data_IF_400163349287
#
_entry.id   IF_400163349287
#
_cell.length_a   1.000
_cell.length_b   1.000
_cell.length_c   1.000
_cell.angle_alpha   90.00
_cell.angle_beta   90.00
_cell.angle_gamma   90.00
#
_symmetry.space_group_name_H-M   'P 1'
#
loop_
_entity.id
_entity.type
_entity.pdbx_description
1 polymer ?
#
# COMPACT_ATOMS: atom_id res chain seq x y z
N UNK A 1 -19.93 -9.05 -1.37
CA UNK A 1 -19.30 -9.85 -0.29
C UNK A 1 -19.84 -9.58 0.86
N UNK A 2 -20.11 -10.08 2.14
CA UNK A 2 -20.88 -10.31 3.17
C UNK A 2 -19.86 -8.98 3.87
N UNK A 3 -20.46 -7.92 4.36
CA UNK A 3 -20.26 -6.81 5.33
C UNK A 3 -20.33 -7.42 6.38
N UNK A 4 -19.38 -7.07 7.31
CA UNK A 4 -19.28 -7.49 9.19
C UNK A 4 -19.46 -6.40 9.64
N UNK A 5 -19.47 -4.87 9.22
CA UNK A 5 -19.22 -3.89 9.93
C UNK A 5 -17.84 -3.62 10.12
N UNK A 6 -16.98 -3.96 10.21
CA UNK A 6 -15.54 -4.20 10.86
C UNK A 6 -14.71 -3.70 9.22
N UNK A 7 -13.68 -3.30 9.59
CA UNK A 7 -12.10 -2.88 8.38
C UNK A 7 -11.75 -4.05 8.27
N UNK A 8 -10.70 -4.44 7.29
CA UNK A 8 -10.01 -4.79 7.03
C UNK A 8 -8.22 -4.82 7.96
N UNK A 9 -8.40 -5.87 8.60
CA UNK A 9 -6.86 -5.49 9.63
C UNK A 9 -5.56 -6.28 9.11
N UNK A 10 -5.07 -5.59 7.89
CA UNK A 10 -4.26 -6.23 7.33
C UNK A 10 -2.62 -6.64 8.02
N UNK A 11 -2.37 -7.42 8.34
CA UNK A 11 -1.10 -7.49 9.57
C UNK A 11 0.38 -7.40 7.99
N UNK A 12 0.83 -6.50 8.39
CA UNK A 12 2.10 -6.26 7.96
C UNK A 12 2.88 -7.39 8.64
N UNK A 13 3.30 -8.51 8.13
CA UNK A 13 4.26 -9.48 8.37
C UNK A 13 5.69 -9.41 8.87
N UNK A 14 6.22 -7.89 8.24
CA UNK A 14 7.76 -7.81 7.85
C UNK A 14 7.96 -6.30 8.24
N UNK A 15 7.14 -5.75 8.26
CA UNK A 15 7.23 -3.97 8.38
C UNK A 15 8.11 -3.02 7.58
N UNK A 16 8.66 -4.24 6.15
CA UNK A 16 9.23 -3.63 4.87
C UNK A 16 8.95 -3.16 3.81
N UNK A 17 9.02 -2.25 2.91
CA UNK A 17 9.21 -1.86 1.57
C UNK A 17 9.24 -2.54 1.09
N UNK A 18 10.23 -3.31 1.13
CA UNK A 18 11.28 -4.63 -0.38
C UNK A 18 10.28 -6.20 0.02
N UNK A 19 9.70 -5.65 0.67
CA UNK A 19 8.15 -7.45 0.31
C UNK A 19 8.16 -7.59 1.75
N UNK A 20 6.73 -7.98 1.68
CA UNK A 20 5.76 -8.84 2.95
C UNK A 20 4.74 -9.03 2.49
N UNK A 21 4.03 -9.92 3.29
CA UNK A 21 2.66 -9.81 3.51
C UNK A 21 1.78 -9.54 4.30
N UNK A 22 0.18 -9.25 3.77
CA UNK A 22 -0.28 -8.42 4.75
C UNK A 22 -1.71 -9.26 4.52
N UNK A 23 -1.97 -9.71 5.88
CA UNK A 23 -2.71 -10.63 6.33
C UNK A 23 -3.88 -10.25 6.61
N UNK A 24 -5.49 -10.26 6.51
CA UNK A 24 -5.86 -9.74 7.64
C UNK A 24 -6.64 -10.83 8.96
N UNK A 25 -6.79 -10.28 9.71
CA UNK A 25 -6.94 -10.74 11.53
C UNK A 25 -8.02 -11.68 11.27
N UNK A 26 -9.43 -11.25 10.49
CA UNK A 26 -10.58 -12.20 9.95
C UNK A 26 -10.08 -13.18 9.05
N UNK A 27 -9.35 -13.36 8.29
CA UNK A 27 -8.58 -14.19 7.38
C UNK A 27 -9.89 -14.07 5.91
N UNK A 28 -10.52 -12.89 5.73
CA UNK A 28 -11.29 -12.54 4.46
C UNK A 28 -10.41 -11.69 3.44
N UNK A 29 -8.83 -11.41 3.98
CA UNK A 29 -8.11 -10.53 2.45
C UNK A 29 -6.60 -10.98 2.78
N UNK A 30 -5.98 -11.41 1.89
CA UNK A 30 -4.51 -11.91 1.62
C UNK A 30 -3.36 -11.37 0.97
N UNK A 31 -2.81 -10.52 0.89
CA UNK A 31 -2.09 -9.25 0.14
C UNK A 31 -0.88 -9.82 0.15
N UNK A 32 0.07 -9.84 -1.01
CA UNK A 32 1.40 -10.11 -1.03
C UNK A 32 2.09 -8.88 -2.02
N UNK A 33 3.30 -8.48 -1.14
CA UNK A 33 4.37 -7.46 -1.90
C UNK A 33 5.84 -8.16 -2.18
N UNK A 34 6.35 -8.90 -3.28
CA UNK A 34 7.04 -9.21 -3.95
C UNK A 34 8.27 -8.66 -4.40
N UNK A 35 9.60 -8.66 -4.00
CA UNK A 35 10.37 -8.42 -4.86
C UNK A 35 10.66 -9.18 -6.11
N UNK A 36 10.43 -8.94 -7.18
CA UNK A 36 10.47 -9.84 -8.14
C UNK A 36 11.82 -10.02 -9.37
N UNK A 37 12.56 -8.59 -9.38
CA UNK A 37 13.57 -8.31 -9.89
C UNK A 37 14.77 -6.88 -8.87
N UNK A 38 15.79 -6.94 -8.74
CA UNK A 38 16.78 -6.30 -8.37
C UNK A 38 18.34 -6.16 -8.70
N UNK A 39 18.91 -5.18 -9.50
CA UNK A 39 19.51 -5.05 -10.53
C UNK A 39 20.04 -3.58 -10.45
N UNK A 40 21.04 -3.23 -10.83
CA UNK A 40 22.24 -2.00 -10.98
C UNK A 40 21.29 -1.01 -11.79
N UNK A 41 20.65 -1.11 -12.27
CA UNK A 41 19.46 -0.17 -12.84
C UNK A 41 18.13 -0.14 -11.97
N UNK A 42 17.49 -1.20 -11.16
CA UNK A 42 16.35 -0.77 -11.07
C UNK A 42 15.92 -1.82 -10.30
N UNK A 43 14.64 -1.58 -9.17
CA UNK A 43 13.41 -2.79 -8.79
C UNK A 43 12.66 -2.62 -9.00
N UNK A 44 11.55 -3.88 -9.33
CA UNK A 44 10.65 -4.11 -9.27
C UNK A 44 10.01 -5.05 -8.38
N UNK A 45 8.37 -4.24 -8.12
CA UNK A 45 7.75 -5.28 -7.18
C UNK A 45 6.73 -5.40 -7.72
N UNK A 46 5.90 -6.78 -7.25
CA UNK A 46 4.43 -7.11 -7.45
C UNK A 46 3.56 -7.16 -6.38
N UNK A 47 2.42 -6.45 -6.18
CA UNK A 47 1.34 -6.53 -5.81
C UNK A 47 0.23 -7.67 -6.21
N UNK A 48 0.37 -9.02 -5.10
CA UNK A 48 -0.84 -10.05 -5.40
C UNK A 48 -1.81 -10.01 -4.09
N UNK A 49 -3.55 -10.52 -5.09
CA UNK A 49 -4.16 -10.39 -3.70
C UNK A 49 -3.97 -12.63 -4.08
N UNK A 50 -4.19 -12.59 -2.78
CA UNK A 50 -4.06 -14.53 -2.44
C UNK A 50 -5.13 -14.92 -1.70
N UNK A 51 -6.04 -14.14 -1.67
CA UNK A 51 -7.59 -14.33 -0.55
C UNK A 51 -7.88 -15.36 -1.63
N UNK A 52 -8.21 -15.45 -2.43
CA UNK A 52 -8.78 -16.58 -3.18
C UNK A 52 -8.00 -18.06 -3.73
N UNK A 53 -7.07 -18.31 -2.90
CA UNK A 53 -6.47 -19.46 -2.75
C UNK A 53 -6.62 -20.53 -2.64
N UNK A 54 -7.82 -20.05 -1.75
CA UNK A 54 -8.64 -21.15 -1.04
C UNK A 54 -9.95 -22.10 -2.24
N UNK A 55 -9.59 -21.86 -3.11
CA UNK A 55 -10.79 -22.16 -4.12
C UNK A 55 -10.54 -22.95 -5.19
N UNK A 56 -9.54 -24.05 -5.51
CA UNK A 56 -9.06 -25.47 -5.85
C UNK A 56 -9.42 -25.18 -7.16
N UNK A 57 -8.72 -23.81 -7.99
CA UNK A 57 -8.80 -24.13 -9.64
C UNK A 57 -7.35 -23.27 -9.80
N UNK A 58 -5.85 -24.03 -10.10
CA UNK A 58 -4.79 -22.97 -10.55
C UNK A 58 -4.77 -22.17 -11.27
N UNK A 59 -5.72 -20.72 -11.78
CA UNK A 59 -5.62 -19.65 -12.27
C UNK A 59 -4.17 -18.95 -11.97
N UNK A 60 -3.81 -18.71 -12.98
CA UNK A 60 -2.86 -17.62 -12.86
C UNK A 60 -2.93 -16.62 -11.99
N UNK A 61 -2.43 -15.85 -11.24
CA UNK A 61 -2.10 -15.12 -10.39
C UNK A 61 -1.94 -13.75 -10.84
N UNK A 62 -2.79 -12.53 -11.08
CA UNK A 62 -3.05 -11.49 -11.51
C UNK A 62 -2.42 -10.29 -10.90
N UNK A 63 -1.57 -9.66 -10.92
CA UNK A 63 -1.01 -8.54 -10.42
C UNK A 63 -1.96 -7.55 -10.33
N UNK A 64 -2.05 -6.96 -8.80
CA UNK A 64 -3.22 -5.95 -8.67
C UNK A 64 -2.49 -4.54 -8.98
N UNK A 65 -0.88 -4.49 -8.66
CA UNK A 65 -0.45 -3.63 -9.05
C UNK A 65 1.25 -4.08 -9.34
N UNK A 66 1.94 -3.09 -10.19
CA UNK A 66 3.78 -3.12 -10.43
C UNK A 66 4.15 -2.40 -10.06
N UNK A 67 5.21 -2.28 -9.20
CA UNK A 67 6.31 -0.96 -8.78
C UNK A 67 7.67 -1.12 -9.47
N UNK A 68 8.24 -0.02 -10.14
CA UNK A 68 8.97 -0.30 -10.93
C UNK A 68 9.79 0.49 -10.29
N UNK A 69 10.66 1.01 -9.18
CA UNK A 69 11.84 1.62 -9.01
C UNK A 69 12.88 1.94 -9.69
N UNK A 70 13.68 3.01 -9.55
CA UNK A 70 14.86 3.54 -10.79
C UNK A 70 16.08 3.00 -10.19
N UNK A 71 17.06 3.59 -10.69
CA UNK A 71 18.15 3.70 -10.29
C UNK A 71 18.54 4.16 -8.47
N UNK A 72 19.51 3.72 -7.48
CA UNK A 72 19.75 4.58 -6.54
C UNK A 72 18.29 5.15 -5.96
N UNK A 73 17.49 4.20 -5.97
CA UNK A 73 16.39 4.37 -4.85
C UNK A 73 15.51 5.54 -5.53
N UNK A 74 15.57 5.99 -6.94
CA UNK A 74 15.12 6.55 -7.35
C UNK A 74 13.45 6.22 -7.60
N UNK A 75 12.40 7.42 -7.95
CA UNK A 75 10.68 6.92 -8.31
C UNK A 75 11.00 6.43 -9.54
N UNK A 76 10.60 5.59 -10.25
CA UNK A 76 10.08 5.04 -11.63
C UNK A 76 8.32 5.10 -11.50
N UNK A 77 8.21 3.87 -12.15
CA UNK A 77 6.74 3.54 -12.41
C UNK A 77 5.74 2.86 -12.02
N UNK A 78 4.57 2.70 -11.74
CA UNK A 78 3.32 2.06 -11.33
C UNK A 78 2.74 1.92 -12.05
N UNK A 79 2.33 0.78 -12.16
CA UNK A 79 0.76 0.04 -13.61
C UNK A 79 0.28 -0.55 -12.07
N UNK A 80 -1.34 -0.10 -12.12
CA UNK A 80 -2.38 -0.69 -11.48
C UNK A 80 -2.92 -1.43 -12.51
N UNK A 81 -3.34 -2.97 -11.97
CA UNK A 81 -3.74 -4.23 -12.60
C UNK A 81 -3.47 -4.23 -13.92
N UNK A 82 -4.34 -4.24 -14.84
CA UNK A 82 -3.98 -3.93 -16.30
C UNK A 82 -4.01 -2.64 -17.23
N UNK A 83 -3.77 -1.26 -16.28
CA UNK A 83 -3.63 -0.35 -17.01
C UNK A 83 -2.45 -0.10 -17.65
N UNK A 84 -2.04 1.27 -17.88
CA UNK A 84 -1.00 2.07 -18.05
C UNK A 84 0.63 2.00 -17.10
N UNK A 85 1.25 1.69 -17.42
CA UNK A 85 2.54 2.50 -17.14
C UNK A 85 2.60 3.49 -16.71
N UNK A 86 2.57 4.79 -15.52
CA UNK A 86 2.55 5.64 -15.16
C UNK A 86 3.36 6.10 -14.34
N UNK A 87 4.31 7.28 -14.54
CA UNK A 87 5.57 7.86 -13.81
C UNK A 87 4.50 8.25 -12.08
N UNK A 88 5.19 7.37 -11.42
CA UNK A 88 5.14 7.36 -9.51
C UNK A 88 5.00 9.00 -9.31
N UNK A 89 5.76 9.99 -9.99
CA UNK A 89 5.66 11.30 -9.32
C UNK A 89 4.40 11.93 -9.84
N UNK A 90 3.79 11.43 -11.21
CA UNK A 90 2.52 11.99 -12.11
C UNK A 90 1.29 10.64 -10.84
N UNK A 91 1.64 9.60 -11.10
CA UNK A 91 0.33 8.45 -9.88
C UNK A 91 0.36 9.92 -8.52
N UNK A 92 1.46 9.91 -7.65
CA UNK A 92 1.37 10.37 -6.17
C UNK A 92 2.55 11.72 -6.29
N UNK A 93 1.18 12.98 -6.59
CA UNK A 93 1.40 14.26 -6.53
C UNK A 93 1.03 15.03 -5.30
N UNK A 94 2.76 15.81 -4.93
CA UNK A 94 2.55 16.62 -4.04
C UNK A 94 1.17 17.78 -3.87
N UNK A 95 0.69 17.86 -2.70
CA UNK A 95 -0.12 18.81 -2.10
C UNK A 95 0.41 20.01 -1.68
N UNK A 96 0.21 20.99 -2.82
CA UNK A 96 0.72 22.42 -2.57
C UNK A 96 -0.10 23.12 -1.59
N UNK A 97 0.65 23.95 -0.45
CA UNK A 97 -0.12 24.47 0.14
C UNK A 97 -0.39 24.29 2.03
N UNK A 98 0.02 22.35 1.99
CA UNK A 98 0.29 22.10 3.42
C UNK A 98 1.35 22.22 3.89
N UNK A 99 1.38 22.88 4.78
CA UNK A 99 3.05 22.87 5.85
C UNK A 99 3.92 21.71 6.02
N UNK A 100 3.94 20.64 5.36
CA UNK A 100 4.78 19.33 5.80
C UNK A 100 4.53 18.61 4.25
N UNK A 101 5.91 18.45 4.13
CA UNK A 101 6.75 17.37 2.76
C UNK A 101 5.62 15.96 2.72
N UNK A 102 5.00 15.70 3.49
CA UNK A 102 4.58 14.46 3.65
C UNK A 102 2.88 14.11 3.75
N UNK A 103 2.87 14.74 2.69
CA UNK A 103 1.33 14.55 1.91
C UNK A 103 1.47 14.29 0.66
N UNK A 104 0.68 13.62 0.09
CA UNK A 104 0.73 13.20 -1.72
C UNK A 104 -0.41 12.37 -1.61
N UNK A 105 -1.04 12.96 -3.06
CA UNK A 105 -2.40 12.61 -3.38
C UNK A 105 -2.26 11.96 -4.78
N UNK A 106 -2.99 10.91 -5.01
CA UNK A 106 -3.44 10.02 -6.23
C UNK A 106 -4.88 9.90 -6.58
N UNK A 107 -4.95 9.24 -7.65
CA UNK A 107 -6.75 9.48 -8.27
C UNK A 107 -6.77 7.43 -8.69
N UNK A 108 -7.43 7.35 -7.82
CA UNK A 108 -8.37 5.86 -7.72
C UNK A 108 -8.90 5.19 -8.97
N UNK A 109 -9.37 4.57 -9.52
CA UNK A 109 -9.89 3.76 -10.48
C UNK A 109 -11.33 3.94 -10.49
N UNK A 110 -11.67 4.32 -9.08
CA UNK A 110 -12.97 4.61 -8.71
C UNK A 110 -13.18 6.03 -9.43
N UNK A 111 -12.32 6.63 -9.49
CA UNK A 111 -12.44 8.05 -10.16
C UNK A 111 -12.44 9.08 -9.23
N UNK A 112 -12.04 8.80 -7.64
CA UNK A 112 -12.12 9.80 -6.91
C UNK A 112 -10.68 9.84 -6.25
N UNK A 113 -10.31 11.38 -5.88
CA UNK A 113 -9.14 11.42 -5.27
C UNK A 113 -8.81 10.82 -3.84
N UNK A 114 -7.74 10.29 -3.30
CA UNK A 114 -7.31 10.37 -2.09
C UNK A 114 -5.96 11.06 -1.09
N UNK A 115 -5.48 10.80 -0.55
CA UNK A 115 -4.22 11.79 0.03
C UNK A 115 -3.89 10.69 1.83
N UNK A 116 -2.54 10.47 1.44
CA UNK A 116 -1.94 10.07 2.10
C UNK A 116 -0.82 10.85 2.90
N UNK A 117 -1.39 11.05 4.38
CA UNK A 117 -0.33 11.98 5.70
C UNK A 117 0.02 11.46 6.39
N UNK A 118 1.54 11.41 6.23
CA UNK A 118 1.93 11.28 7.43
C UNK A 118 2.00 11.79 8.76
N UNK A 119 1.01 11.20 10.04
CA UNK A 119 0.59 11.92 11.32
C UNK A 119 2.38 11.78 12.24
N UNK A 120 2.20 12.83 13.63
CA UNK A 120 3.08 13.13 14.01
C UNK A 120 3.60 11.90 15.13
N UNK A 121 2.55 10.87 15.46
CA UNK A 121 3.15 9.57 15.65
C UNK A 121 3.85 8.76 14.96
N UNK A 122 4.35 9.15 13.28
CA UNK A 122 4.67 8.05 12.31
C UNK A 122 3.50 7.18 11.77
N UNK A 123 2.33 7.52 11.91
CA UNK A 123 1.37 6.75 11.38
C UNK A 123 0.77 7.28 9.58
N UNK A 124 0.74 6.55 9.13
CA UNK A 124 0.27 6.65 7.69
C UNK A 124 -1.48 6.84 7.63
N UNK A 125 -2.07 8.30 7.40
CA UNK A 125 -3.31 8.14 7.11
C UNK A 125 -3.81 8.74 5.84
N UNK A 126 -4.81 7.73 5.38
CA UNK A 126 -5.55 8.12 3.78
C UNK A 126 -6.74 8.40 3.67
N UNK A 127 -7.27 9.38 3.28
CA UNK A 127 -8.56 10.52 3.55
C UNK A 127 -9.01 10.27 1.72
N UNK A 128 -9.99 10.63 1.50
CA UNK A 128 -10.75 10.93 0.47
C UNK A 128 -10.31 12.59 0.66
N UNK A 129 -9.81 13.13 -0.78
CA UNK A 129 -9.27 14.39 -1.01
C UNK A 129 -10.33 15.73 -0.28
N UNK A 130 -11.20 14.87 -0.95
CA UNK A 130 -12.75 16.03 -1.28
C UNK A 130 -13.16 16.06 -0.12
N UNK A 131 -13.62 15.39 0.58
CA UNK A 131 -14.75 14.98 1.88
C UNK A 131 -13.90 15.23 3.14
N UNK A 132 -12.75 14.39 2.92
CA UNK A 132 -11.75 13.99 4.13
C UNK A 132 -11.83 13.03 5.14
N UNK A 133 -13.32 11.94 4.43
CA UNK A 133 -13.49 10.80 5.08
C UNK A 133 -12.35 10.03 5.10
N UNK A 134 -12.24 9.13 6.32
CA UNK A 134 -11.21 8.34 6.62
C UNK A 134 -11.15 6.84 5.72
N UNK A 135 -10.11 6.58 5.21
CA UNK A 135 -10.08 5.36 4.09
C UNK A 135 -9.58 4.20 4.48
N UNK A 136 -8.40 4.55 5.04
CA UNK A 136 -7.35 3.31 5.94
C UNK A 136 -6.24 4.55 6.37
N UNK A 137 -5.48 3.69 7.45
CA UNK A 137 -4.39 3.96 8.04
C UNK A 137 -3.14 2.41 7.79
N UNK A 138 -2.11 3.23 7.84
CA UNK A 138 -0.70 2.44 8.58
C UNK A 138 -0.32 2.58 9.44
N UNK A 139 -0.40 1.75 10.56
CA UNK A 139 0.17 1.84 11.69
C UNK A 139 1.77 1.49 11.83
N UNK A 140 2.73 2.14 12.97
CA UNK A 140 3.93 1.30 13.34
C UNK A 140 3.65 0.16 14.15
N UNK A 141 4.23 -0.47 14.60
CA UNK A 141 4.35 -1.28 15.83
C UNK A 141 4.52 -0.20 17.00
N UNK A 142 4.18 -0.07 17.70
CA UNK A 142 4.32 0.78 19.52
C UNK A 142 5.38 0.66 19.88
N UNK A 143 6.20 1.79 20.48
CA UNK A 143 7.63 1.58 21.25
C UNK A 143 7.12 0.75 22.30
N UNK A 144 8.16 -0.41 22.34
CA UNK A 144 8.08 -1.27 23.71
C UNK A 144 7.19 -2.05 23.42
N UNK A 145 6.40 -2.55 22.42
CA UNK A 145 5.90 -3.95 22.12
C UNK A 145 7.28 -4.98 22.14
N UNK A 146 7.07 -6.46 22.55
CA UNK A 146 7.41 -7.57 21.98
C UNK A 146 8.42 -8.05 20.38
N UNK A 147 9.08 -8.86 19.91
CA UNK A 147 9.04 -9.27 19.06
C UNK A 147 7.84 -10.11 18.53
N UNK A 148 7.65 -10.17 18.07
CA UNK A 148 6.46 -11.34 17.71
C UNK A 148 7.03 -12.21 16.24
N UNK A 149 7.14 -13.41 16.55
CA UNK A 149 7.76 -14.49 15.75
C UNK A 149 7.23 -14.40 14.38
N UNK A 150 6.31 -13.95 13.98
CA UNK A 150 5.24 -14.18 12.78
C UNK A 150 4.76 -12.62 11.97
N UNK A 151 5.02 -11.69 12.69
CA UNK A 151 4.22 -10.19 13.08
C UNK A 151 5.64 -9.33 13.01
N UNK A 152 4.94 -8.15 12.20
CA UNK A 152 6.68 -7.02 12.64
C UNK A 152 5.42 -6.14 13.40
N UNK A 153 4.36 -6.04 13.83
CA UNK A 153 3.34 -5.31 14.75
C UNK A 153 3.08 -3.84 13.60
N UNK A 154 3.02 -3.83 12.67
CA UNK A 154 2.62 -3.15 11.91
C UNK A 154 1.49 -3.22 10.97
N UNK A 155 0.43 -2.24 10.86
CA UNK A 155 -1.08 -3.40 10.40
C UNK A 155 -1.44 -2.27 8.97
N UNK A 156 -1.82 -2.39 8.32
CA UNK A 156 -2.86 -1.92 7.20
C UNK A 156 -4.14 -1.57 7.45
N UNK A 157 -4.64 -0.81 7.91
CA UNK A 157 -6.11 -1.12 8.65
C UNK A 157 -7.12 -0.31 7.06
N UNK A 158 -8.03 -0.79 6.19
CA UNK A 158 -8.75 -0.30 5.35
C UNK A 158 -10.12 -0.50 5.80
N UNK A 159 -10.66 0.67 5.59
CA UNK A 159 -12.27 0.25 6.06
C UNK A 159 -12.95 -0.45 4.98
N UNK A 160 -13.97 -1.17 5.66
CA UNK A 160 -14.88 -2.25 4.90
C UNK A 160 -15.59 -1.87 3.58
N UNK A 161 -16.21 -0.88 3.35
CA UNK A 161 -16.64 0.12 2.65
C UNK A 161 -15.35 -0.20 1.03
N UNK A 162 -13.90 -0.21 1.19
CA UNK A 162 -13.19 0.19 0.37
C UNK A 162 -11.89 -0.90 -0.18
N UNK A 163 -12.77 -2.48 -0.40
CA UNK A 163 -12.01 -3.58 -0.96
C UNK A 163 -11.69 -3.38 -2.50
N UNK A 164 -12.49 -2.69 -2.95
CA UNK A 164 -11.63 -2.82 -4.06
C UNK A 164 -10.86 -1.95 -4.38
N UNK A 165 -10.69 -0.91 -3.60
CA UNK A 165 -9.00 -0.29 -3.80
C UNK A 165 -7.85 -0.99 -2.99
N UNK A 166 -7.56 -1.97 -2.29
CA UNK A 166 -6.84 -2.46 -1.49
C UNK A 166 -5.55 -2.78 -2.39
N UNK A 167 -5.47 -2.60 -4.33
CA UNK A 167 -4.05 -2.88 -4.46
C UNK A 167 -3.30 -1.66 -4.99
N UNK A 168 -4.43 -0.61 -5.23
CA UNK A 168 -3.88 0.69 -5.14
C UNK A 168 -3.78 1.63 -3.64
N UNK A 169 -4.47 1.35 -2.54
CA UNK A 169 -3.88 1.46 -1.19
C UNK A 169 -2.51 1.20 -0.77
N UNK A 170 -2.33 -0.23 -1.09
CA UNK A 170 -0.88 -0.82 -0.83
C UNK A 170 0.12 -0.13 -1.86
N UNK A 171 -0.02 -0.13 -3.30
CA UNK A 171 0.56 0.34 -4.19
C UNK A 171 1.12 1.73 -3.50
N UNK A 172 0.12 2.77 -3.56
CA UNK A 172 0.70 3.96 -2.57
C UNK A 172 0.63 4.19 -2.05
N UNK A 173 1.04 3.13 -0.52
CA UNK A 173 1.67 3.45 0.56
C UNK A 173 3.15 2.59 0.67
N UNK A 174 2.87 2.02 -0.15
CA UNK A 174 4.41 1.57 -0.51
C UNK A 174 5.33 2.72 -1.10
N UNK A 175 4.58 3.25 -2.00
CA UNK A 175 5.18 4.34 -2.82
C UNK A 175 5.81 5.18 -1.77
N UNK A 176 5.12 6.04 -1.29
CA UNK A 176 4.94 6.89 -0.34
C UNK A 176 6.00 6.74 0.97
N UNK A 177 6.28 5.45 1.40
CA UNK A 177 7.07 5.18 2.03
C UNK A 177 7.97 5.15 1.93
N UNK A 178 8.73 4.94 0.76
CA UNK A 178 9.66 5.04 -0.02
C UNK A 178 10.16 6.11 -0.46
N UNK A 179 9.29 7.64 -0.72
CA UNK A 179 9.95 8.27 -0.72
C UNK A 179 9.92 8.97 0.48
N UNK A 180 9.70 8.54 1.53
CA UNK A 180 10.07 9.20 2.81
C UNK A 180 11.54 8.40 3.32
N UNK A 181 11.37 7.19 3.37
CA UNK A 181 12.71 6.30 3.91
C UNK A 181 14.12 6.88 2.96
N UNK A 182 13.31 7.13 1.26
CA UNK A 182 14.93 7.79 1.21
C UNK A 182 14.73 9.58 0.52
N UNK A 183 14.12 10.32 1.68
CA UNK A 183 14.00 11.68 1.02
C UNK A 183 13.29 12.69 -0.07
N UNK A 184 12.33 12.04 -1.14
CA UNK A 184 12.17 12.04 -2.34
C UNK A 184 10.98 13.08 -2.20
#
# INVERSE_FOLDING_TARGET
MTSFGLPYFLEDTTGKITGSDFVDLHTRMHLSLKQTLRDAHHTAYIIYDLSSRSGGRGGLLVPLATLDFGPNNALGTVKIGDGDHIQMSHYLTKVAGFSSSKSRKFKAADGQEYRWTLQADGEWQCTNAKNNYHVATYSMKPAGEPQYSSSSGCMLTVEEAYPHLVGELLASLVIIRHIEEHNL
#
